data_IF_952817934892
#
_entry.id   IF_952817934892
#
_cell.length_a   1.000
_cell.length_b   1.000
_cell.length_c   1.000
_cell.angle_alpha   90.00
_cell.angle_beta   90.00
_cell.angle_gamma   90.00
#
_symmetry.space_group_name_H-M   'P 1'
#
loop_
_entity.id
_entity.type
_entity.pdbx_description
1 polymer ?
#
# COMPACT_ATOMS: atom_id res chain seq x y z
N UNK A 1 -19.39 33.31 1.45
CA UNK A 1 -20.42 32.19 2.14
C UNK A 1 -18.99 31.09 1.88
N UNK A 2 -18.66 30.56 3.36
CA UNK A 2 -17.88 29.48 3.24
C UNK A 2 -17.22 28.30 2.67
N UNK A 3 -16.37 28.52 2.57
CA UNK A 3 -15.14 27.05 2.17
C UNK A 3 -15.78 25.79 1.88
N UNK A 4 -16.31 25.26 0.76
CA UNK A 4 -16.24 23.62 0.61
C UNK A 4 -15.13 22.84 0.66
N UNK A 5 -13.99 23.23 1.73
CA UNK A 5 -12.95 22.28 1.81
C UNK A 5 -12.68 21.64 3.24
N UNK A 6 -14.11 21.08 3.54
CA UNK A 6 -14.38 19.91 4.24
C UNK A 6 -15.04 18.60 3.64
N UNK A 7 -14.50 18.27 2.82
CA UNK A 7 -15.07 17.17 1.83
C UNK A 7 -14.17 16.09 2.72
N UNK A 8 -14.96 15.64 3.44
CA UNK A 8 -15.33 14.31 4.06
C UNK A 8 -13.56 13.53 4.06
N UNK A 9 -12.99 13.56 4.75
CA UNK A 9 -11.71 12.92 5.49
C UNK A 9 -12.04 11.87 6.34
N UNK A 10 -13.02 11.39 6.48
CA UNK A 10 -13.96 10.37 7.38
C UNK A 10 -15.06 9.37 7.31
N UNK A 11 -14.80 9.35 5.72
CA UNK A 11 -15.62 8.22 5.34
C UNK A 11 -14.72 7.19 4.94
N UNK A 12 -14.38 6.28 6.12
CA UNK A 12 -14.77 4.51 6.64
C UNK A 12 -13.80 3.95 5.22
N UNK A 13 -13.50 3.90 4.14
CA UNK A 13 -12.48 2.92 3.64
C UNK A 13 -10.82 2.84 3.87
N UNK A 14 -10.73 3.73 4.38
CA UNK A 14 -9.13 5.05 4.36
C UNK A 14 -8.20 4.27 5.67
N UNK A 15 -8.92 3.24 6.68
CA UNK A 15 -8.14 2.72 7.81
C UNK A 15 -6.93 2.00 7.28
N UNK A 16 -6.80 1.16 6.58
CA UNK A 16 -5.76 0.34 5.54
C UNK A 16 -4.62 2.00 5.62
N UNK A 17 -5.09 2.86 4.91
CA UNK A 17 -4.11 3.86 4.62
C UNK A 17 -3.25 4.87 5.31
N UNK A 18 -3.91 4.76 6.78
CA UNK A 18 -3.86 5.44 7.61
C UNK A 18 -2.05 5.09 8.24
N UNK A 19 -2.24 4.14 8.65
CA UNK A 19 -1.16 3.33 9.02
C UNK A 19 -0.10 2.72 8.14
N UNK A 20 -0.01 3.17 6.84
CA UNK A 20 0.94 3.08 5.55
C UNK A 20 2.35 4.06 5.78
N UNK A 21 3.35 3.95 5.81
CA UNK A 21 4.28 4.39 5.73
C UNK A 21 4.68 5.18 4.32
N UNK A 22 5.33 6.31 4.12
CA UNK A 22 5.62 6.73 2.84
C UNK A 22 6.22 5.99 2.11
N UNK A 23 6.90 4.70 2.16
CA UNK A 23 7.31 4.30 1.39
C UNK A 23 6.46 3.12 0.62
N UNK A 24 5.67 2.31 1.57
CA UNK A 24 4.44 1.83 1.56
C UNK A 24 3.45 2.32 0.21
N UNK A 25 2.98 3.52 0.55
CA UNK A 25 2.30 4.48 -0.32
C UNK A 25 2.87 4.66 -1.89
N UNK A 26 4.26 4.75 -1.58
CA UNK A 26 4.95 4.60 -3.09
C UNK A 26 4.69 3.40 -3.57
N UNK A 27 4.84 2.75 -2.81
CA UNK A 27 4.86 0.96 -3.68
C UNK A 27 3.54 0.91 -3.91
N UNK A 28 2.48 1.43 -3.10
CA UNK A 28 1.17 0.96 -3.86
C UNK A 28 1.08 1.80 -5.70
N UNK A 29 1.59 3.46 -5.35
CA UNK A 29 1.44 4.25 -6.24
C UNK A 29 2.33 4.05 -7.84
N UNK A 30 3.40 2.93 -7.38
CA UNK A 30 3.86 2.31 -8.07
C UNK A 30 3.28 1.33 -8.92
N UNK A 31 2.76 0.60 -8.47
CA UNK A 31 1.57 -0.77 -8.92
C UNK A 31 0.88 -0.21 -10.10
N UNK A 32 0.28 0.73 -9.15
CA UNK A 32 -0.95 1.25 -9.55
C UNK A 32 -0.83 2.39 -10.88
N UNK A 33 0.81 2.45 -11.30
CA UNK A 33 1.14 3.49 -11.96
C UNK A 33 0.86 5.15 -12.14
N UNK A 34 0.75 5.31 -11.21
CA UNK A 34 0.28 6.72 -10.33
C UNK A 34 1.13 7.57 -10.06
N UNK A 35 1.72 9.14 -9.88
CA UNK A 35 2.26 10.13 -9.59
C UNK A 35 2.95 9.85 -8.35
N UNK A 36 3.78 9.82 -7.97
CA UNK A 36 4.73 9.50 -6.51
C UNK A 36 5.51 10.96 -5.97
N UNK A 37 5.02 12.01 -6.22
CA UNK A 37 4.57 13.50 -6.08
C UNK A 37 4.26 13.96 -5.01
N UNK A 38 4.75 14.67 -3.85
CA UNK A 38 4.03 15.29 -3.46
C UNK A 38 4.31 14.71 -1.97
N UNK A 39 3.57 15.31 -0.90
CA UNK A 39 3.84 14.89 0.48
C UNK A 39 2.90 13.59 0.79
N UNK A 40 3.20 12.80 2.20
CA UNK A 40 2.41 11.84 2.93
C UNK A 40 0.53 11.78 2.16
N UNK A 41 0.07 13.13 2.82
CA UNK A 41 -1.26 13.12 2.23
C UNK A 41 -1.92 13.37 0.66
N UNK A 42 -1.04 13.90 -0.14
CA UNK A 42 -1.30 13.71 -1.23
C UNK A 42 -1.21 12.51 -2.15
N UNK A 43 -0.37 11.46 -1.68
CA UNK A 43 0.08 9.94 -1.97
C UNK A 43 -1.42 9.08 -1.45
N UNK A 44 -1.72 9.70 -0.48
CA UNK A 44 -2.75 9.13 0.39
C UNK A 44 -4.39 9.26 -0.62
N UNK A 45 -4.64 10.73 -0.85
CA UNK A 45 -5.74 11.34 -1.63
C UNK A 45 -5.85 10.27 -2.77
N UNK A 46 -4.37 10.14 -3.55
CA UNK A 46 -4.25 10.01 -5.04
C UNK A 46 -4.69 8.26 -5.10
N UNK A 47 -4.48 7.70 -3.92
CA UNK A 47 -5.07 5.60 -4.12
C UNK A 47 -6.53 6.11 -3.77
N UNK A 48 -6.87 7.01 -2.85
CA UNK A 48 -8.16 6.90 -2.29
C UNK A 48 -9.34 7.81 -3.66
N UNK A 49 -9.02 8.52 -4.48
CA UNK A 49 -9.20 9.11 -5.82
C UNK A 49 -9.35 7.39 -6.75
N UNK A 50 -8.13 6.91 -7.24
CA UNK A 50 -8.02 5.61 -7.60
C UNK A 50 -9.28 4.65 -7.45
N UNK A 51 -9.11 4.48 -6.05
CA UNK A 51 -9.91 3.48 -5.34
C UNK A 51 -11.38 3.33 -5.86
N UNK A 52 -11.74 5.07 -5.74
CA UNK A 52 -13.34 5.42 -6.05
C UNK A 52 -13.53 5.36 -7.66
N UNK A 53 -12.73 5.68 -8.78
CA UNK A 53 -12.90 5.96 -9.80
C UNK A 53 -12.51 4.20 -10.47
N UNK A 54 -12.33 3.24 -9.83
CA UNK A 54 -12.17 1.89 -9.89
C UNK A 54 -13.41 1.50 -9.64
N UNK A 55 -13.87 1.89 -8.10
CA UNK A 55 -15.19 1.28 -8.09
C UNK A 55 -16.12 1.12 -8.84
N UNK A 56 -16.22 2.92 -9.39
CA UNK A 56 -17.49 2.91 -10.27
C UNK A 56 -17.30 2.52 -11.76
N UNK A 57 -15.69 2.10 -11.67
CA UNK A 57 -15.79 1.29 -12.94
C UNK A 57 -15.71 -0.16 -12.81
N UNK A 58 -15.81 -0.70 -12.16
CA UNK A 58 -16.08 -2.18 -11.60
C UNK A 58 -14.84 -2.99 -11.31
N UNK A 59 -13.49 -2.05 -11.50
CA UNK A 59 -12.15 -2.95 -11.33
C UNK A 59 -11.34 -3.27 -10.63
N UNK A 60 -12.08 -2.69 -9.22
CA UNK A 60 -11.38 -2.77 -7.99
C UNK A 60 -11.19 -3.87 -7.39
N UNK A 61 -12.01 -4.78 -8.01
CA UNK A 61 -11.83 -6.27 -6.67
C UNK A 61 -10.53 -6.86 -8.05
N UNK A 62 -10.39 -6.75 -9.18
CA UNK A 62 -9.76 -7.31 -10.10
C UNK A 62 -8.01 -6.46 -9.72
N UNK A 63 -8.09 -5.29 -9.31
CA UNK A 63 -7.01 -4.74 -8.61
C UNK A 63 -6.25 -4.79 -7.29
N UNK A 64 -7.53 -5.27 -6.43
CA UNK A 64 -6.63 -6.04 -5.20
C UNK A 64 -6.72 -7.60 -5.19
N UNK A 65 -7.36 -8.44 -6.54
CA UNK A 65 -6.34 -9.80 -6.34
C UNK A 65 -5.44 -9.76 -6.85
N UNK A 66 -5.13 -8.66 -7.82
CA UNK A 66 -3.82 -8.24 -8.33
C UNK A 66 -2.79 -8.18 -7.33
N UNK A 67 -3.13 -7.25 -6.50
CA UNK A 67 -2.45 -6.70 -5.45
C UNK A 67 -1.87 -7.84 -4.32
N UNK A 68 -3.10 -8.45 -4.09
CA UNK A 68 -2.68 -9.92 -3.20
C UNK A 68 -1.13 -10.46 -3.79
N UNK A 69 -1.26 -10.93 -5.41
CA UNK A 69 -0.09 -11.75 -5.70
C UNK A 69 0.92 -11.03 -5.83
N UNK A 70 0.96 -9.06 -6.24
CA UNK A 70 2.51 -8.90 -6.32
C UNK A 70 3.10 -8.62 -4.63
N UNK A 71 2.46 -8.54 -4.09
CA UNK A 71 3.01 -8.13 -2.64
C UNK A 71 2.82 -9.57 -1.88
N UNK A 72 2.73 -10.44 -2.42
CA UNK A 72 2.94 -11.62 -1.61
C UNK A 72 4.39 -12.19 -1.96
N UNK A 73 4.73 -11.95 -2.74
CA UNK A 73 6.40 -12.61 -3.83
C UNK A 73 7.22 -11.91 -2.66
N UNK A 74 7.35 -11.00 -1.52
CA UNK A 74 8.06 -10.62 -0.81
C UNK A 74 7.91 -11.41 0.91
N UNK A 75 8.06 -12.14 0.84
CA UNK A 75 8.45 -12.61 1.82
C UNK A 75 10.00 -13.20 2.20
N UNK A 76 10.32 -11.63 2.10
CA UNK A 76 11.80 -11.58 3.06
C UNK A 76 10.97 -12.51 4.19
N UNK A 77 12.14 -13.49 4.29
CA UNK A 77 12.48 -14.34 5.21
C UNK A 77 12.14 -13.35 6.28
N UNK A 78 12.16 -13.34 7.69
CA UNK A 78 12.21 -13.10 9.02
C UNK A 78 13.34 -12.81 9.06
N UNK A 79 13.94 -11.58 9.81
CA UNK A 79 14.87 -12.11 10.36
C UNK A 79 15.44 -13.25 11.48
N UNK A 80 14.39 -13.56 12.36
CA UNK A 80 14.51 -14.41 13.01
C UNK A 80 14.88 -16.22 12.05
N UNK A 81 14.06 -16.28 10.86
CA UNK A 81 14.74 -17.16 10.03
C UNK A 81 16.11 -17.46 9.06
N UNK A 82 16.33 -15.85 9.13
CA UNK A 82 17.49 -15.35 8.56
C UNK A 82 18.50 -16.00 9.52
N UNK A 83 18.58 -15.35 10.47
CA UNK A 83 19.33 -15.99 11.78
C UNK A 83 19.36 -17.79 12.26
N UNK A 84 18.41 -17.98 12.19
CA UNK A 84 18.29 -19.67 11.90
C UNK A 84 19.15 -20.66 11.19
N UNK A 85 18.72 -20.19 10.27
CA UNK A 85 19.68 -20.60 8.77
C UNK A 85 21.34 -20.69 8.85
N UNK A 86 21.66 -19.37 9.62
CA UNK A 86 22.82 -18.61 10.05
C UNK A 86 23.93 -19.30 10.67
N UNK A 87 22.90 -19.93 11.84
CA UNK A 87 22.93 -20.21 13.07
C UNK A 87 23.62 -22.05 12.93
N UNK A 88 22.25 -22.32 11.92
CA UNK A 88 22.19 -23.80 11.02
C UNK A 88 23.30 -24.08 10.59
N UNK A 89 23.70 -23.30 9.50
CA UNK A 89 24.76 -23.76 8.96
C UNK A 89 26.46 -23.28 9.87
N UNK A 90 26.45 -22.60 10.78
CA UNK A 90 27.53 -22.56 11.37
C UNK A 90 28.13 -23.43 12.15
N UNK A 91 26.86 -24.51 12.12
CA UNK A 91 26.82 -25.96 12.71
C UNK A 91 27.36 -27.16 12.33
N UNK A 92 26.83 -26.80 10.80
CA UNK A 92 27.44 -28.11 9.70
C UNK A 92 29.47 -28.21 9.80
N UNK A 93 29.74 -26.96 9.90
CA UNK A 93 31.01 -27.33 9.23
C UNK A 93 32.15 -27.40 11.31
#
# INVERSE_FOLDING_TARGET
MSTNADIIFDSLESHPLQNLTIVQLKKELRFRNLSLTGNKNDLKLRIVEDNNKRKNEGTLDELNTLRMQYFNDEETPSDRNLLMEIESLRKQV
#
